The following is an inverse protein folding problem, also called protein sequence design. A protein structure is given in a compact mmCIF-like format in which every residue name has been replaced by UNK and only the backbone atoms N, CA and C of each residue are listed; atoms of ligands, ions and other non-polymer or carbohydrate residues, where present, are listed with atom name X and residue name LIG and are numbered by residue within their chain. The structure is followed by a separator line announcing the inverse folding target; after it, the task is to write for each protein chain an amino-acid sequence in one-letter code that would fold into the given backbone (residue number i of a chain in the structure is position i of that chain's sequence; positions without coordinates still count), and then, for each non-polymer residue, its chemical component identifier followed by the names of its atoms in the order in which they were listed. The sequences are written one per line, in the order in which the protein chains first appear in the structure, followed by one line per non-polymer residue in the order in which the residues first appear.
data_IF_817181226953
#
_entry.id   IF_817181226953
#
_cell.length_a   1.000
_cell.length_b   1.000
_cell.length_c   1.000
_cell.angle_alpha   90.00
_cell.angle_beta   90.00
_cell.angle_gamma   90.00
#
_symmetry.space_group_name_H-M   'P 1'
#
loop_
_entity.id
_entity.type
_entity.pdbx_description
1 polymer ?
#
# COMPACT_ATOMS: atom_id res chain seq x y z
N UNK A 1 -22.77 40.44 -34.45
CA UNK A 1 -22.93 40.48 -33.08
C UNK A 1 -23.30 39.23 -32.08
N UNK A 2 -24.06 37.93 -32.72
CA UNK A 2 -24.38 37.10 -32.23
C UNK A 2 -23.74 35.42 -32.20
N UNK A 3 -22.39 35.96 -33.49
CA UNK A 3 -21.68 34.61 -33.62
C UNK A 3 -20.47 34.88 -32.68
N UNK A 4 -20.02 35.95 -32.89
CA UNK A 4 -19.21 36.20 -31.77
C UNK A 4 -19.78 36.22 -30.28
N UNK A 5 -20.63 36.10 -30.16
CA UNK A 5 -20.91 35.70 -28.74
C UNK A 5 -21.19 34.54 -28.36
N UNK A 6 -21.56 33.23 -29.53
CA UNK A 6 -21.30 32.13 -29.43
C UNK A 6 -19.74 31.69 -28.90
N UNK A 7 -19.00 32.24 -30.18
CA UNK A 7 -17.65 32.26 -29.66
C UNK A 7 -16.93 31.52 -28.53
N UNK A 8 -17.63 33.34 -28.16
CA UNK A 8 -16.90 33.24 -26.67
C UNK A 8 -17.59 32.77 -25.27
N UNK A 9 -18.68 32.24 -25.64
CA UNK A 9 -19.30 31.43 -24.69
C UNK A 9 -18.69 29.65 -24.39
N UNK A 10 -18.67 29.44 -26.55
CA UNK A 10 -17.85 28.28 -26.85
C UNK A 10 -16.00 27.93 -26.03
N UNK A 11 -15.97 29.30 -26.12
CA UNK A 11 -14.17 29.51 -25.74
C UNK A 11 -14.25 29.08 -24.03
N UNK A 12 -15.49 30.13 -23.87
CA UNK A 12 -15.44 30.13 -22.04
C UNK A 12 -15.89 28.74 -21.66
N UNK A 13 -16.83 28.26 -22.22
CA UNK A 13 -17.37 26.47 -21.92
C UNK A 13 -16.19 25.52 -21.97
N UNK A 14 -15.46 25.98 -22.88
CA UNK A 14 -13.92 24.95 -23.13
C UNK A 14 -12.89 25.28 -21.95
N UNK A 15 -12.78 26.49 -21.56
CA UNK A 15 -11.50 26.41 -20.52
C UNK A 15 -12.05 26.32 -19.33
N UNK A 16 -13.15 26.33 -18.87
CA UNK A 16 -13.41 25.85 -17.52
C UNK A 16 -13.60 24.30 -17.67
N UNK A 17 -14.19 23.53 -18.77
CA UNK A 17 -14.31 21.88 -18.87
C UNK A 17 -12.76 21.72 -18.97
N UNK A 18 -12.22 22.49 -19.60
CA UNK A 18 -10.75 21.97 -19.43
C UNK A 18 -9.53 22.24 -17.60
N UNK A 19 -10.26 23.23 -17.22
CA UNK A 19 -9.95 23.72 -15.66
C UNK A 19 -10.79 22.10 -14.65
N UNK A 20 -11.58 21.93 -15.20
CA UNK A 20 -12.38 20.71 -14.40
C UNK A 20 -11.75 19.26 -14.85
N UNK A 21 -11.47 18.86 -15.87
CA UNK A 21 -11.17 17.50 -16.02
C UNK A 21 -9.79 17.43 -16.40
N UNK A 22 -8.97 18.85 -16.32
CA UNK A 22 -7.40 18.26 -17.48
C UNK A 22 -6.61 18.21 -16.76
N UNK A 23 -6.93 17.94 -15.25
CA UNK A 23 -5.81 17.29 -14.29
C UNK A 23 -5.92 15.57 -13.80
N UNK A 24 -6.95 15.14 -14.53
CA UNK A 24 -7.44 14.12 -13.66
C UNK A 24 -6.65 12.79 -14.42
N UNK A 25 -5.50 12.74 -14.45
CA UNK A 25 -4.79 11.59 -15.59
C UNK A 25 -4.56 10.57 -14.37
N UNK A 26 -4.19 10.63 -12.88
CA UNK A 26 -3.93 9.33 -12.29
C UNK A 26 -4.89 8.19 -12.11
N UNK A 27 -6.12 8.61 -12.29
CA UNK A 27 -7.24 7.59 -11.82
C UNK A 27 -7.19 6.35 -13.60
N UNK A 28 -6.96 7.01 -14.60
CA UNK A 28 -7.39 6.44 -15.71
C UNK A 28 -5.80 6.63 -16.82
N UNK A 29 -5.15 6.21 -15.80
CA UNK A 29 -3.36 5.29 -16.49
C UNK A 29 -2.26 6.87 -17.01
N UNK A 30 -3.11 8.02 -16.62
CA UNK A 30 -1.77 8.86 -16.87
C UNK A 30 -1.42 9.26 -15.91
N UNK A 31 0.41 8.90 -15.22
CA UNK A 31 0.92 10.29 -14.59
C UNK A 31 2.06 9.74 -15.18
N UNK A 32 2.62 10.77 -16.10
CA UNK A 32 4.07 10.99 -16.10
C UNK A 32 4.03 11.98 -15.02
N UNK A 33 5.04 10.96 -13.93
CA UNK A 33 5.95 11.91 -12.86
C UNK A 33 7.22 12.16 -13.46
N UNK A 34 7.16 13.80 -13.77
CA UNK A 34 8.59 14.16 -13.82
C UNK A 34 9.27 13.74 -12.72
N UNK A 35 10.57 13.45 -13.02
CA UNK A 35 11.90 13.26 -11.64
C UNK A 35 11.56 14.27 -10.85
N UNK A 36 11.37 13.85 -10.11
CA UNK A 36 11.63 15.28 -9.30
C UNK A 36 13.12 15.20 -8.83
N UNK A 37 13.97 16.22 -9.26
CA UNK A 37 15.46 16.56 -9.19
C UNK A 37 15.42 17.21 -7.80
N UNK A 38 15.88 16.48 -6.59
CA UNK A 38 16.05 17.11 -5.34
C UNK A 38 17.43 17.43 -5.62
N UNK A 39 17.60 18.62 -5.83
CA UNK A 39 18.75 19.20 -5.25
C UNK A 39 19.14 19.75 -3.67
N UNK A 40 19.80 18.98 -3.19
CA UNK A 40 20.12 19.32 -1.38
C UNK A 40 21.23 20.35 -2.06
N UNK A 41 21.27 22.10 -1.24
CA UNK A 41 22.32 22.54 -0.97
C UNK A 41 22.75 23.04 0.16
N UNK A 42 24.06 22.53 0.33
CA UNK A 42 24.62 22.30 2.03
C UNK A 42 25.19 23.64 2.29
N UNK A 43 24.24 24.58 3.06
CA UNK A 43 24.58 26.04 3.94
C UNK A 43 25.37 25.26 5.01
N UNK A 44 26.56 25.99 5.07
CA UNK A 44 27.45 26.00 6.29
C UNK A 44 26.69 26.62 7.34
N UNK A 45 27.10 25.93 8.47
CA UNK A 45 26.35 26.04 9.82
C UNK A 45 26.86 27.81 10.31
N UNK A 46 26.28 28.94 10.93
CA UNK A 46 26.23 30.10 11.28
C UNK A 46 27.52 30.38 12.51
N UNK A 47 28.35 30.76 12.05
CA UNK A 47 29.53 30.58 13.27
C UNK A 47 28.67 31.12 14.94
N UNK A 48 29.09 30.38 15.66
CA UNK A 48 29.43 30.46 17.45
C UNK A 48 29.34 32.15 17.50
N UNK A 49 28.42 32.26 18.36
CA UNK A 49 28.76 33.75 19.14
C UNK A 49 30.03 33.66 20.03
N UNK A 50 30.82 34.24 19.95
CA UNK A 50 31.62 34.77 21.04
C UNK A 50 31.30 34.86 22.53
N UNK A 51 31.87 34.17 23.28
CA UNK A 51 31.56 34.47 24.63
C UNK A 51 32.60 34.91 25.50
N UNK A 52 32.06 36.50 25.86
CA UNK A 52 32.56 37.42 26.58
C UNK A 52 33.13 36.47 28.14
N UNK A 53 34.41 36.90 28.50
CA UNK A 53 34.45 36.93 29.47
C UNK A 53 33.75 37.33 30.72
N UNK A 54 33.09 36.50 31.54
CA UNK A 54 32.72 37.61 33.11
C UNK A 54 32.89 37.36 34.26
N UNK A 55 33.75 38.53 34.84
CA UNK A 55 34.44 38.33 35.81
C UNK A 55 34.11 38.15 37.02
N UNK A 56 34.81 37.32 37.98
CA UNK A 56 34.35 36.81 39.48
C UNK A 56 34.04 38.09 40.40
N UNK A 57 33.34 37.85 41.21
CA UNK A 57 33.04 38.86 42.57
C UNK A 57 33.07 37.58 43.44
N UNK A 58 33.47 38.52 45.16
CA UNK A 58 33.95 37.52 46.27
C UNK A 58 32.97 37.11 46.95
N UNK A 59 32.94 35.94 47.98
CA UNK A 59 32.02 35.63 48.81
C UNK A 59 32.07 35.85 50.40
N UNK A 60 31.16 35.93 51.07
CA UNK A 60 30.62 36.54 52.18
C UNK A 60 31.01 35.91 53.65
N UNK A 61 31.36 36.28 54.63
CA UNK A 61 31.69 35.69 56.08
C UNK A 61 30.59 34.82 56.68
N UNK A 62 31.57 33.85 57.56
CA UNK A 62 30.23 32.85 58.55
C UNK A 62 29.46 33.40 59.83
N UNK A 63 28.53 31.97 60.24
CA UNK A 63 27.65 32.02 61.18
C UNK A 63 28.23 32.36 63.00
N UNK A 64 27.34 32.13 64.09
CA UNK A 64 26.88 30.84 64.51
C UNK A 64 25.73 30.52 65.43
N UNK A 65 25.08 29.65 66.22
CA UNK A 65 25.41 28.33 66.06
C UNK A 65 24.07 27.49 66.80
N UNK A 66 24.03 25.83 66.38
CA UNK A 66 24.19 24.78 67.30
C UNK A 66 22.80 24.16 67.06
N UNK A 67 23.24 22.44 67.45
CA UNK A 67 24.01 21.33 68.19
C UNK A 67 24.18 20.38 67.58
N UNK A 68 25.17 19.75 67.89
CA UNK A 68 25.64 18.08 67.84
C UNK A 68 24.30 17.43 68.25
N UNK A 69 24.19 15.80 66.89
CA UNK A 69 24.05 14.61 67.67
C UNK A 69 24.97 13.70 66.48
N UNK A 70 25.97 13.03 67.09
CA UNK A 70 26.87 12.29 66.54
C UNK A 70 26.65 10.73 66.63
N UNK A 71 26.75 10.36 65.43
CA UNK A 71 27.48 9.05 65.12
C UNK A 71 28.02 9.02 63.45
N UNK A 72 29.28 8.47 63.37
CA UNK A 72 29.96 7.96 61.92
C UNK A 72 29.78 6.75 62.17
N UNK A 73 30.95 6.43 61.33
CA UNK A 73 30.99 6.11 59.87
C UNK A 73 31.45 4.95 59.26
N UNK A 74 31.28 4.27 58.20
CA UNK A 74 31.52 3.57 57.00
C UNK A 74 32.21 2.25 57.73
N UNK A 75 32.51 1.70 56.44
CA UNK A 75 33.04 1.03 55.45
C UNK A 75 33.60 -0.14 55.20
N UNK A 76 34.01 -0.54 53.90
CA UNK A 76 34.51 -1.44 53.37
C UNK A 76 34.77 -2.82 54.33
N UNK A 77 34.60 -4.15 53.22
CA UNK A 77 35.54 -4.85 52.38
C UNK A 77 34.95 -6.29 52.60
N UNK A 78 35.58 -6.70 50.91
CA UNK A 78 35.97 -7.76 50.84
C UNK A 78 37.20 -8.57 51.99
N UNK A 79 37.27 -9.89 51.54
CA UNK A 79 37.84 -10.66 50.79
C UNK A 79 37.29 -12.14 51.38
N UNK A 80 37.41 -13.56 50.28
CA UNK A 80 38.15 -14.19 49.91
C UNK A 80 37.87 -15.89 50.34
N UNK A 81 37.56 -16.62 49.56
CA UNK A 81 37.68 -18.02 49.47
C UNK A 81 38.15 -19.03 50.53
N UNK A 82 38.09 -20.71 50.38
CA UNK A 82 38.57 -21.10 50.00
C UNK A 82 38.21 -22.47 49.25
N UNK A 83 38.85 -22.73 48.43
CA UNK A 83 39.27 -24.03 47.69
C UNK A 83 38.45 -25.17 48.28
N UNK A 84 37.30 -25.99 47.50
CA UNK A 84 37.80 -27.70 47.23
C UNK A 84 37.57 -27.95 45.64
N UNK A 85 38.96 -28.91 45.40
CA UNK A 85 38.80 -29.70 44.29
C UNK A 85 37.69 -30.96 44.10
N UNK A 86 37.39 -30.93 43.16
CA UNK A 86 36.84 -32.31 42.83
C UNK A 86 37.09 -32.30 40.98
N UNK A 87 38.07 -33.15 40.54
CA UNK A 87 38.05 -33.88 39.36
C UNK A 87 36.99 -34.43 39.13
N UNK A 88 36.19 -34.80 38.04
CA UNK A 88 35.36 -36.13 37.53
C UNK A 88 35.61 -35.88 35.97
N UNK A 89 36.35 -36.41 35.73
CA UNK A 89 36.83 -37.37 34.47
C UNK A 89 35.62 -37.03 33.38
N UNK A 90 35.95 -37.12 32.23
CA UNK A 90 35.44 -36.96 30.77
C UNK A 90 34.73 -38.79 30.35
N UNK A 91 33.85 -38.99 29.80
CA UNK A 91 33.39 -40.32 29.25
C UNK A 91 33.31 -39.45 27.63
N UNK A 92 34.33 -39.79 26.86
CA UNK A 92 34.31 -39.87 25.22
C UNK A 92 32.61 -39.36 24.18
N UNK A 93 32.38 -38.34 24.15
CA UNK A 93 31.27 -38.30 22.71
C UNK A 93 31.54 -39.04 21.82
N UNK A 94 30.70 -40.15 21.28
CA UNK A 94 30.98 -40.80 20.75
C UNK A 94 30.13 -40.21 19.41
N UNK A 95 30.94 -39.76 18.47
CA UNK A 95 29.98 -38.98 17.22
C UNK A 95 29.27 -40.26 16.38
N UNK A 96 27.62 -40.03 16.49
CA UNK A 96 27.01 -41.05 15.94
C UNK A 96 26.75 -40.01 14.44
N UNK A 97 26.94 -40.06 13.84
CA UNK A 97 26.55 -39.68 12.75
C UNK A 97 24.87 -38.91 12.29
N UNK A 98 24.97 -37.66 12.40
CA UNK A 98 23.56 -37.29 12.02
C UNK A 98 22.91 -37.29 10.54
N UNK A 99 21.79 -38.37 10.35
CA UNK A 99 20.94 -38.79 9.71
C UNK A 99 20.45 -37.28 9.49
N UNK A 100 20.45 -37.14 7.89
CA UNK A 100 20.14 -36.28 7.22
C UNK A 100 18.48 -36.56 7.76
N UNK A 101 17.75 -34.87 9.05
CA UNK A 101 16.36 -34.66 8.84
C UNK A 101 16.47 -34.27 7.41
N UNK A 102 15.45 -35.11 7.16
CA UNK A 102 14.51 -35.14 5.17
C UNK A 102 13.73 -33.86 6.15
N UNK A 103 13.65 -32.64 6.09
CA UNK A 103 12.94 -31.85 6.14
C UNK A 103 11.81 -32.36 5.32
N UNK A 104 10.82 -32.77 5.32
CA UNK A 104 9.58 -32.66 4.38
C UNK A 104 9.08 -31.89 3.92
N UNK A 105 9.63 -30.81 3.28
CA UNK A 105 8.87 -29.89 2.48
C UNK A 105 7.03 -29.95 2.26
N UNK A 106 6.37 -30.36 3.22
CA UNK A 106 4.43 -30.24 3.18
C UNK A 106 4.79 -29.22 2.44
N UNK A 107 4.70 -28.94 1.11
CA UNK A 107 4.00 -27.88 0.16
C UNK A 107 2.69 -28.08 0.17
N UNK A 108 2.47 -26.68 0.79
CA UNK A 108 1.06 -26.40 1.59
C UNK A 108 -0.11 -26.22 0.33
N UNK A 109 -1.60 -27.02 0.61
CA UNK A 109 -2.32 -27.16 -0.22
C UNK A 109 -2.34 -25.82 -0.63
N UNK A 110 -2.75 -25.85 -1.98
CA UNK A 110 -3.17 -24.47 -2.67
C UNK A 110 -4.63 -23.85 -1.98
N UNK A 111 -5.11 -22.88 -2.03
CA UNK A 111 -5.98 -22.32 -1.46
C UNK A 111 -7.40 -22.48 -2.78
N UNK A 112 -8.54 -22.59 -2.05
CA UNK A 112 -9.88 -22.52 -3.02
C UNK A 112 -10.15 -21.40 -3.15
N UNK A 113 -10.77 -20.91 -4.50
CA UNK A 113 -11.26 -19.75 -4.61
C UNK A 113 -12.64 -19.25 -3.83
N UNK A 114 -12.79 -18.45 -3.23
CA UNK A 114 -14.03 -17.85 -2.45
C UNK A 114 -14.97 -17.77 -2.99
N UNK A 115 -14.88 -16.95 -4.50
CA UNK A 115 -15.70 -16.36 -5.36
C UNK A 115 -16.23 -17.51 -5.92
N UNK A 116 -17.40 -17.59 -7.01
CA UNK A 116 -17.62 -18.38 -7.83
C UNK A 116 -16.64 -18.52 -9.11
N UNK A 117 -16.85 -19.05 -10.18
CA UNK A 117 -15.72 -19.39 -11.56
C UNK A 117 -15.42 -18.34 -11.78
N UNK A 118 -16.94 -17.78 -11.74
CA UNK A 118 -16.62 -16.38 -13.11
C UNK A 118 -17.68 -15.46 -12.14
N UNK A 119 -17.16 -13.91 -12.57
CA UNK A 119 -18.31 -13.05 -11.83
C UNK A 119 -17.69 -11.68 -12.45
N UNK A 120 -18.65 -10.80 -12.31
CA UNK A 120 -18.78 -9.38 -12.37
C UNK A 120 -18.49 -8.29 -11.64
N UNK A 121 -17.82 -7.17 -11.39
CA UNK A 121 -18.62 -6.26 -10.62
C UNK A 121 -18.65 -4.95 -11.37
N UNK A 122 -19.40 -3.71 -11.62
CA UNK A 122 -19.09 -2.77 -12.30
C UNK A 122 -19.88 -1.39 -11.33
N UNK A 123 -18.90 -0.64 -11.52
CA UNK A 123 -18.72 0.45 -10.54
C UNK A 123 -19.14 2.09 -11.80
N UNK A 124 -20.41 3.04 -10.47
CA UNK A 124 -20.09 4.49 -11.19
C UNK A 124 -18.48 5.12 -10.40
N UNK A 125 -17.67 6.30 -11.27
CA UNK A 125 -16.71 6.70 -10.55
C UNK A 125 -16.98 8.09 -10.65
N UNK A 126 -17.47 8.40 -9.04
CA UNK A 126 -17.31 9.71 -9.13
C UNK A 126 -15.81 10.88 -8.63
N UNK A 127 -16.14 12.06 -8.92
CA UNK A 127 -14.96 13.01 -8.64
C UNK A 127 -15.33 13.68 -7.22
N UNK A 128 -14.89 13.85 -6.34
CA UNK A 128 -16.07 13.85 -5.00
C UNK A 128 -15.73 15.70 -4.83
N UNK A 129 -15.18 16.02 -5.48
CA UNK A 129 -14.25 17.68 -5.41
C UNK A 129 -15.69 18.44 -6.35
N UNK A 130 -16.29 17.38 -7.64
CA UNK A 130 -17.30 18.14 -7.93
C UNK A 130 -19.18 17.49 -7.93
N UNK A 131 -19.01 15.89 -7.10
CA UNK A 131 -19.98 15.64 -6.97
C UNK A 131 -20.77 14.65 -7.77
N UNK A 132 -19.83 14.64 -9.60
CA UNK A 132 -20.09 14.00 -10.34
C UNK A 132 -19.64 13.00 -11.01
N UNK A 133 -20.74 11.88 -11.59
CA UNK A 133 -20.03 10.78 -12.11
C UNK A 133 -18.99 10.94 -13.35
N UNK A 134 -17.96 10.78 -13.14
CA UNK A 134 -16.76 11.09 -14.78
C UNK A 134 -16.24 9.55 -15.12
N UNK A 135 -16.41 8.53 -14.81
CA UNK A 135 -16.32 7.65 -15.07
C UNK A 135 -17.20 6.63 -14.54
N UNK A 136 -16.85 5.21 -15.06
CA UNK A 136 -17.20 3.47 -15.08
C UNK A 136 -16.45 2.88 -14.97
N UNK A 137 -16.41 2.16 -14.38
CA UNK A 137 -15.35 0.81 -14.17
C UNK A 137 -15.94 -0.66 -14.18
N UNK A 138 -15.32 -1.43 -15.03
CA UNK A 138 -16.31 -3.12 -14.66
C UNK A 138 -14.92 -3.65 -14.41
N UNK A 139 -15.06 -4.32 -13.10
CA UNK A 139 -14.19 -5.66 -12.94
C UNK A 139 -14.98 -7.20 -13.32
N UNK A 140 -14.02 -7.70 -14.03
CA UNK A 140 -14.30 -9.11 -13.73
C UNK A 140 -13.44 -10.30 -13.13
N UNK A 141 -13.64 -11.58 -12.72
CA UNK A 141 -12.89 -12.27 -12.53
C UNK A 141 -13.33 -14.02 -13.49
N UNK A 142 -12.14 -15.00 -13.45
CA UNK A 142 -12.13 -16.18 -13.93
C UNK A 142 -11.17 -17.18 -13.25
N UNK A 143 -11.88 -18.41 -12.40
CA UNK A 143 -11.19 -19.17 -11.64
C UNK A 143 -11.25 -20.56 -12.24
N UNK A 144 -10.11 -20.94 -12.82
CA UNK A 144 -9.90 -22.17 -13.76
C UNK A 144 -10.14 -23.08 -12.26
N UNK A 145 -10.19 -24.40 -12.76
CA UNK A 145 -10.51 -25.69 -12.02
C UNK A 145 -8.39 -26.38 -11.62
N UNK A 146 -7.85 -25.99 -12.34
CA UNK A 146 -6.24 -26.28 -12.29
C UNK A 146 -5.69 -24.92 -11.39
N UNK A 147 -6.67 -24.48 -10.58
CA UNK A 147 -6.25 -23.20 -10.04
C UNK A 147 -5.48 -22.13 -10.47
N UNK A 148 -5.46 -21.93 -11.96
CA UNK A 148 -5.49 -20.72 -12.37
C UNK A 148 -6.24 -19.67 -12.51
N UNK A 149 -6.48 -18.12 -12.80
CA UNK A 149 -6.84 -17.03 -12.72
C UNK A 149 -6.84 -16.03 -13.30
N UNK A 150 -7.97 -15.41 -13.98
CA UNK A 150 -7.55 -14.38 -14.90
C UNK A 150 -8.79 -12.68 -14.16
N UNK A 151 -8.08 -11.94 -13.95
CA UNK A 151 -9.06 -10.74 -13.49
C UNK A 151 -8.66 -9.60 -14.55
N UNK A 152 -9.66 -9.10 -15.15
CA UNK A 152 -9.66 -8.12 -16.00
C UNK A 152 -10.48 -6.93 -15.08
N UNK A 153 -9.81 -5.72 -15.31
CA UNK A 153 -10.86 -4.56 -15.31
C UNK A 153 -10.64 -3.25 -16.15
N UNK A 154 -11.37 -2.88 -16.22
CA UNK A 154 -12.34 -2.04 -17.42
C UNK A 154 -12.16 -0.35 -16.76
N UNK A 155 -11.71 0.54 -17.01
CA UNK A 155 -11.92 2.05 -16.61
C UNK A 155 -11.97 2.85 -17.65
N UNK A 156 -13.10 3.77 -17.93
CA UNK A 156 -13.29 4.61 -18.86
C UNK A 156 -14.05 5.77 -18.34
N UNK A 157 -13.48 7.34 -18.95
CA UNK A 157 -14.74 8.24 -18.60
C UNK A 157 -16.24 7.94 -19.46
N UNK A 158 -16.85 8.58 -18.41
CA UNK A 158 -18.60 9.25 -19.08
C UNK A 158 -19.32 10.47 -19.24
N UNK A 159 -20.10 10.55 -19.62
CA UNK A 159 -20.88 11.59 -19.46
C UNK A 159 -19.72 12.82 -20.11
N UNK A 160 -20.00 14.22 -19.49
CA UNK A 160 -18.96 15.18 -19.93
C UNK A 160 -17.74 15.01 -19.98
N UNK A 161 -17.36 14.23 -18.78
CA UNK A 161 -15.65 13.68 -18.94
C UNK A 161 -15.29 13.24 -20.15
N UNK A 162 -16.29 12.67 -20.55
CA UNK A 162 -15.96 11.19 -22.06
C UNK A 162 -15.57 12.52 -23.23
N UNK A 163 -16.62 13.46 -23.47
CA UNK A 163 -16.99 14.02 -24.43
C UNK A 163 -15.55 15.16 -24.54
N UNK A 164 -15.14 15.73 -23.15
CA UNK A 164 -13.98 16.59 -23.35
C UNK A 164 -12.74 15.75 -23.58
N UNK A 165 -12.25 14.70 -22.71
CA UNK A 165 -11.37 13.28 -23.11
C UNK A 165 -11.82 12.31 -22.92
N UNK A 166 -12.00 11.47 -23.83
CA UNK A 166 -12.00 9.88 -24.00
C UNK A 166 -10.78 9.74 -23.66
N UNK A 167 -11.20 8.03 -22.56
CA UNK A 167 -10.48 7.43 -21.90
C UNK A 167 -10.65 6.02 -21.54
N UNK A 168 -9.87 5.22 -22.36
CA UNK A 168 -10.52 3.79 -21.81
C UNK A 168 -8.88 3.10 -20.95
N UNK A 169 -9.08 2.78 -19.67
CA UNK A 169 -7.78 1.93 -19.24
C UNK A 169 -8.04 0.45 -19.28
N UNK A 170 -7.41 -0.83 -19.94
CA UNK A 170 -7.67 -1.95 -19.48
C UNK A 170 -7.08 -2.21 -19.03
N UNK A 171 -6.71 -2.89 -17.69
CA UNK A 171 -6.30 -3.91 -16.91
C UNK A 171 -6.18 -5.25 -16.94
N UNK A 172 -5.17 -6.00 -16.98
CA UNK A 172 -5.14 -7.27 -16.57
C UNK A 172 -4.56 -8.27 -15.54
N UNK A 173 -4.68 -8.93 -14.64
CA UNK A 173 -3.69 -9.61 -13.83
C UNK A 173 -4.23 -11.04 -13.82
N UNK A 174 -3.33 -12.37 -14.56
CA UNK A 174 -3.05 -13.63 -14.58
C UNK A 174 -2.13 -14.31 -13.37
N UNK A 175 -2.44 -15.16 -12.96
CA UNK A 175 -1.34 -15.53 -12.08
C UNK A 175 -1.98 -17.27 -11.57
N UNK A 176 -2.41 -17.65 -10.31
CA UNK A 176 -2.37 -19.21 -9.80
C UNK A 176 -2.68 -18.53 -8.46
N UNK A 177 -3.84 -19.78 -7.90
CA UNK A 177 -3.93 -19.78 -6.65
C UNK A 177 -2.55 -20.70 -5.95
N UNK A 178 -2.40 -19.93 -4.43
CA UNK A 178 -1.33 -21.06 -3.73
C UNK A 178 -2.38 -20.92 -2.39
N UNK A 179 -1.24 -21.53 -1.63
CA UNK A 179 -1.90 -21.39 -0.44
C UNK A 179 -1.97 -19.94 0.31
N UNK A 180 -1.50 -19.21 0.27
CA UNK A 180 -1.69 -17.69 0.34
C UNK A 180 -3.13 -17.41 -0.22
N UNK A 181 -3.72 -17.36 -0.77
CA UNK A 181 -4.66 -16.46 -2.23
C UNK A 181 -3.88 -16.77 -3.54
N UNK A 182 -3.94 -15.47 -3.67
CA UNK A 182 -3.86 -15.34 -5.58
C UNK A 182 -2.29 -14.82 -5.47
N UNK A 183 -1.33 -15.64 -6.41
CA UNK A 183 -0.22 -14.95 -6.79
C UNK A 183 -0.11 -14.83 -8.28
N UNK A 184 0.18 -13.36 -8.49
CA UNK A 184 0.09 -13.16 -9.83
C UNK A 184 1.48 -13.80 -10.75
N UNK A 185 1.55 -13.73 -11.86
CA UNK A 185 2.29 -14.03 -13.11
C UNK A 185 2.43 -12.98 -13.83
N UNK A 186 1.54 -12.31 -13.88
CA UNK A 186 1.50 -11.40 -14.66
C UNK A 186 0.68 -9.84 -14.26
N UNK A 187 1.15 -8.88 -15.22
CA UNK A 187 -0.08 -7.83 -15.19
C UNK A 187 0.33 -6.98 -16.22
N UNK A 188 -1.02 -6.55 -16.93
CA UNK A 188 -1.22 -6.23 -18.46
C UNK A 188 -1.91 -5.12 -18.44
N UNK A 189 -1.56 -3.70 -18.90
CA UNK A 189 -2.31 -2.49 -19.33
C UNK A 189 -2.14 -1.78 -20.64
N UNK A 190 -3.85 -1.98 -21.06
CA UNK A 190 -4.18 -1.22 -22.00
C UNK A 190 -4.08 0.27 -21.81
N UNK A 191 -3.73 1.57 -22.61
CA UNK A 191 -4.33 2.92 -22.49
C UNK A 191 -5.02 3.01 -24.10
N UNK A 192 -6.70 3.17 -24.77
CA UNK A 192 -7.26 3.56 -25.42
C UNK A 192 -6.80 2.14 -26.59
N UNK A 193 -6.72 1.37 -26.65
CA UNK A 193 -6.12 -0.27 -27.08
C UNK A 193 -5.01 -0.14 -27.50
N UNK A 194 -3.94 0.86 -26.75
CA UNK A 194 -2.06 0.38 -26.98
C UNK A 194 -1.72 0.34 -26.02
N UNK A 195 -0.85 -0.37 -25.96
CA UNK A 195 -0.08 -0.88 -24.45
C UNK A 195 0.41 0.19 -23.95
N UNK A 196 0.40 0.40 -22.57
CA UNK A 196 0.18 1.62 -21.93
C UNK A 196 2.34 1.81 -20.93
N UNK A 197 2.64 1.03 -21.52
CA UNK A 197 4.12 0.04 -21.11
C UNK A 197 3.99 0.35 -19.34
N UNK A 198 2.78 -0.10 -18.58
CA UNK A 198 3.12 -0.29 -17.09
C UNK A 198 2.02 -1.66 -16.98
N UNK A 199 3.70 -2.26 -17.69
CA UNK A 199 3.17 -3.90 -17.06
C UNK A 199 4.51 -4.66 -16.17
N UNK A 200 3.96 -6.18 -15.68
CA UNK A 200 4.51 -6.44 -14.95
C UNK A 200 5.13 -7.70 -14.95
N UNK A 201 5.88 -8.36 -14.43
CA UNK A 201 6.31 -9.65 -14.91
C UNK A 201 7.15 -10.51 -13.78
N UNK A 202 6.81 -11.41 -12.89
CA UNK A 202 6.53 -11.81 -11.72
C UNK A 202 7.02 -13.02 -11.04
N UNK A 203 8.74 -13.40 -11.22
CA UNK A 203 9.26 -14.12 -10.84
C UNK A 203 9.63 -14.63 -9.36
N UNK A 204 8.90 -15.27 -9.37
CA UNK A 204 8.56 -16.06 -7.94
C UNK A 204 9.46 -16.94 -7.49
N UNK A 205 10.62 -17.29 -8.35
CA UNK A 205 11.68 -18.36 -7.93
C UNK A 205 13.01 -17.97 -7.66
N UNK A 206 13.11 -16.62 -7.95
CA UNK A 206 14.25 -15.62 -7.60
C UNK A 206 13.52 -13.97 -6.66
N UNK A 207 12.01 -14.76 -6.22
CA UNK A 207 11.62 -13.27 -5.68
C UNK A 207 11.66 -11.97 -6.26
N UNK A 208 11.42 -11.91 -7.86
CA UNK A 208 11.65 -10.37 -8.31
C UNK A 208 10.28 -10.34 -9.10
N UNK A 209 10.04 -9.02 -9.46
CA UNK A 209 9.42 -8.72 -11.20
C UNK A 209 9.89 -7.87 -11.75
N UNK A 210 10.00 -7.59 -13.41
CA UNK A 210 10.12 -7.01 -13.89
C UNK A 210 8.95 -6.29 -14.21
N UNK A 211 9.40 -4.60 -14.52
CA UNK A 211 8.48 -3.42 -15.24
C UNK A 211 8.63 -3.10 -16.56
N UNK A 212 8.24 -3.51 -17.10
CA UNK A 212 8.22 -3.03 -18.27
C UNK A 212 8.43 -0.82 -18.81
N UNK A 213 8.06 -0.49 -18.24
CA UNK A 213 8.15 0.94 -17.96
C UNK A 213 9.20 1.60 -17.93
N UNK A 214 10.58 1.03 -16.98
CA UNK A 214 11.52 1.36 -17.34
C UNK A 214 12.53 0.06 -17.39
N UNK A 215 12.16 -0.59 -17.37
CA UNK A 215 13.27 -2.14 -17.56
C UNK A 215 13.66 -2.08 -16.08
N UNK A 216 13.18 -1.67 -14.96
CA UNK A 216 14.02 -2.05 -13.81
C UNK A 216 12.95 -3.82 -13.11
N UNK A 217 14.18 -4.07 -12.50
CA UNK A 217 14.13 -5.51 -11.46
C UNK A 217 14.02 -4.70 -10.30
N UNK A 218 12.78 -5.27 -9.42
CA UNK A 218 12.56 -5.04 -8.30
C UNK A 218 12.39 -6.29 -7.34
N UNK A 219 13.00 -6.55 -5.81
CA UNK A 219 12.59 -7.72 -5.22
C UNK A 219 11.35 -7.35 -4.46
N UNK A 220 10.98 -8.36 -4.65
CA UNK A 220 9.14 -8.41 -3.97
C UNK A 220 8.98 -9.44 -2.83
N UNK A 221 8.23 -9.01 -1.49
CA UNK A 221 8.01 -9.47 -0.27
C UNK A 221 7.08 -11.34 -1.59
N UNK A 222 7.07 -12.11 -0.64
CA UNK A 222 6.30 -13.40 -0.85
C UNK A 222 4.83 -12.45 -0.50
N UNK A 223 3.60 -13.12 -1.33
CA UNK A 223 2.55 -12.48 -0.92
C UNK A 223 2.18 -11.23 -2.02
N UNK A 224 3.22 -10.74 -2.77
CA UNK A 224 2.82 -9.61 -3.16
C UNK A 224 1.87 -9.19 -4.46
N UNK A 225 0.98 -8.44 -4.77
CA UNK A 225 0.20 -8.08 -5.56
C UNK A 225 0.55 -7.01 -6.56
N UNK A 226 -0.48 -7.59 -7.45
CA UNK A 226 -0.52 -6.39 -8.92
C UNK A 226 -1.78 -5.28 -8.66
N UNK A 227 -2.06 -4.19 -8.81
CA UNK A 227 -2.96 -3.06 -8.24
C UNK A 227 -4.47 -3.75 -8.44
N UNK A 228 -4.37 -4.58 -9.19
CA UNK A 228 -5.60 -5.54 -9.96
C UNK A 228 -5.98 -6.76 -8.63
N UNK A 229 -5.28 -7.32 -8.83
CA UNK A 229 -5.43 -8.52 -7.57
C UNK A 229 -5.32 -8.10 -6.47
N UNK A 230 -5.07 -7.27 -5.78
CA UNK A 230 -4.86 -6.75 -4.45
C UNK A 230 -5.99 -6.87 -3.88
N UNK A 231 -7.49 -6.34 -4.47
CA UNK A 231 -8.53 -6.31 -4.40
C UNK A 231 -9.21 -7.56 -3.94
N UNK A 232 -8.53 -8.58 -4.51
CA UNK A 232 -9.60 -9.87 -4.87
C UNK A 232 -8.71 -10.49 -3.60
N UNK A 233 -7.40 -10.60 -3.19
CA UNK A 233 -6.46 -10.91 -2.32
C UNK A 233 -6.96 -10.71 -0.56
N UNK A 234 -7.29 -9.69 -0.75
CA UNK A 234 -7.97 -9.33 0.67
C UNK A 234 -8.77 -10.31 0.80
N UNK A 235 -9.67 -10.96 0.35
CA UNK A 235 -9.89 -12.07 0.62
C UNK A 235 -9.57 -12.77 1.57
N UNK A 236 -8.24 -13.38 1.22
CA UNK A 236 -7.44 -14.73 1.91
C UNK A 236 -6.83 -13.90 3.16
N UNK A 237 -6.82 -12.94 3.28
CA UNK A 237 -5.52 -12.30 4.70
C UNK A 237 -6.70 -12.76 5.68
N UNK A 238 -6.42 -13.74 6.21
CA UNK A 238 -7.00 -13.94 7.56
C UNK A 238 -6.99 -13.09 8.97
N UNK A 239 -6.24 -12.05 9.02
CA UNK A 239 -6.21 -11.47 10.27
C UNK A 239 -6.37 -9.69 9.32
N UNK A 240 -6.93 -9.64 8.64
CA UNK A 240 -7.38 -8.05 8.01
C UNK A 240 -7.51 -6.72 8.60
N UNK A 241 -8.82 -7.46 9.32
CA UNK A 241 -8.84 -6.77 10.68
C UNK A 241 -7.92 -5.58 11.87
N UNK A 242 -6.97 -6.56 12.04
CA UNK A 242 -5.87 -6.23 12.68
C UNK A 242 -4.56 -5.20 12.35
N UNK A 243 -5.17 -5.04 10.51
CA UNK A 243 -3.79 -4.55 9.85
C UNK A 243 -3.31 -5.23 8.72
N UNK A 244 -2.64 -5.14 8.05
CA UNK A 244 -1.33 -6.46 7.19
C UNK A 244 -0.60 -5.34 6.38
N UNK A 245 0.33 -5.67 6.04
CA UNK A 245 1.26 -5.20 5.16
C UNK A 245 1.80 -5.97 3.78
N UNK A 246 1.51 -5.78 2.84
CA UNK A 246 1.18 -6.43 1.72
C UNK A 246 2.28 -5.39 0.88
N UNK A 247 2.86 -6.71 -0.42
CA UNK A 247 3.74 -5.98 -1.21
C UNK A 247 2.92 -5.71 -2.78
N UNK A 248 3.03 -4.23 -3.15
CA UNK A 248 1.95 -4.13 -4.29
C UNK A 248 2.52 -3.06 -5.49
N UNK A 249 2.26 -4.07 -6.93
CA UNK A 249 3.20 -3.27 -7.60
C UNK A 249 1.55 -2.68 -9.09
N UNK A 250 2.21 -1.64 -9.09
CA UNK A 250 1.16 -0.75 -9.96
C UNK A 250 1.61 -0.66 -11.30
N UNK A 251 2.42 -1.72 -11.97
CA UNK A 251 2.78 -1.44 -13.43
C UNK A 251 3.99 -0.14 -13.61
N UNK A 252 4.06 0.92 -12.79
CA UNK A 252 4.92 1.71 -12.50
C UNK A 252 6.34 1.42 -12.05
N UNK A 253 5.62 0.97 -10.19
CA UNK A 253 6.97 0.53 -9.20
C UNK A 253 6.10 -0.53 -8.63
N UNK A 254 7.02 -0.76 -7.64
CA UNK A 254 6.38 -1.71 -6.68
C UNK A 254 6.91 -1.19 -5.09
N UNK A 255 6.08 -1.28 -4.14
CA UNK A 255 5.85 -0.48 -2.86
C UNK A 255 4.97 -1.56 -2.05
N UNK A 256 5.45 -1.11 -0.82
CA UNK A 256 4.48 -2.23 0.50
C UNK A 256 3.80 -0.99 0.99
N UNK A 257 2.72 -1.84 1.04
CA UNK A 257 1.12 -0.81 1.65
C UNK A 257 0.97 -1.53 3.16
N UNK A 258 0.77 -0.52 3.65
CA UNK A 258 0.38 -0.63 5.10
C UNK A 258 -1.02 -0.48 4.91
N UNK A 259 -1.86 -1.37 5.25
CA UNK A 259 -3.38 -1.66 5.26
C UNK A 259 -3.51 -1.55 6.43
N UNK A 260 -4.12 -0.44 6.68
CA UNK A 260 -4.42 0.15 8.21
C UNK A 260 -6.39 -0.42 8.19
N UNK A 261 -6.68 -1.00 9.48
CA UNK A 261 -7.66 -1.31 9.41
C UNK A 261 -8.78 -0.08 10.11
N UNK A 262 -9.97 0.44 9.40
CA UNK A 262 -10.01 1.47 10.17
C UNK A 262 -11.69 1.01 10.70
N UNK A 263 -11.89 -0.47 11.03
CA UNK A 263 -12.82 -1.18 11.74
C UNK A 263 -13.84 -1.36 10.57
N UNK A 264 -15.44 -1.94 11.24
CA UNK A 264 -16.36 -2.52 10.14
C UNK A 264 -17.00 -1.20 10.44
N UNK A 265 -17.94 -1.42 8.96
CA UNK A 265 -19.51 0.00 8.88
C UNK A 265 -19.72 -0.24 8.05
N UNK A 266 -20.92 -0.34 8.05
CA UNK A 266 -22.22 -0.11 7.20
C UNK A 266 -22.39 0.76 6.06
N UNK A 267 -22.26 0.34 4.52
CA UNK A 267 -22.41 1.26 3.57
C UNK A 267 -23.62 0.98 3.14
N UNK A 268 -24.22 2.39 2.33
CA UNK A 268 -24.82 2.18 1.04
C UNK A 268 -24.76 2.49 -0.28
N UNK A 269 -24.13 1.64 -1.28
CA UNK A 269 -23.91 1.64 -2.33
C UNK A 269 -25.34 1.71 -3.35
N UNK A 270 -25.07 1.99 -4.52
CA UNK A 270 -26.47 1.41 -5.91
C UNK A 270 -26.77 -0.13 -6.11
N UNK A 271 -25.45 -0.86 -5.74
CA UNK A 271 -25.44 -1.95 -5.75
C UNK A 271 -26.37 -3.12 -4.65
N UNK A 272 -26.49 -2.17 -3.06
CA UNK A 272 -27.23 -2.14 -1.99
C UNK A 272 -26.66 -2.09 -0.76
N UNK A 273 -26.66 -2.74 0.42
CA UNK A 273 -26.49 -1.92 1.86
C UNK A 273 -25.41 -3.26 2.19
N UNK A 274 -24.40 -3.08 2.71
CA UNK A 274 -23.42 -4.28 2.94
C UNK A 274 -22.67 -3.86 4.78
N UNK A 275 -22.46 -4.51 5.19
CA UNK A 275 -21.27 -4.35 6.34
C UNK A 275 -19.90 -4.53 5.37
N UNK A 276 -19.60 -3.95 5.69
CA UNK A 276 -18.15 -3.88 5.29
C UNK A 276 -17.11 -3.72 6.11
N UNK A 277 -15.69 -4.05 6.00
CA UNK A 277 -14.49 -3.72 6.27
C UNK A 277 -13.46 -2.59 5.98
N UNK A 278 -13.60 -0.94 6.51
CA UNK A 278 -12.67 0.11 5.89
C UNK A 278 -11.36 -0.35 5.91
N UNK A 279 -10.61 -0.15 4.83
CA UNK A 279 -9.36 -0.73 4.62
C UNK A 279 -8.55 0.87 4.17
N UNK A 280 -7.63 1.08 4.40
CA UNK A 280 -6.83 2.14 4.20
C UNK A 280 -5.22 2.36 4.13
N UNK A 281 -4.50 2.11 2.51
CA UNK A 281 -3.54 2.20 2.68
C UNK A 281 -2.90 3.44 2.29
N UNK A 282 -1.68 4.23 3.30
CA UNK A 282 -1.08 5.47 2.44
C UNK A 282 0.02 5.49 2.41
N UNK A 283 0.43 5.96 0.89
CA UNK A 283 2.01 6.06 0.57
C UNK A 283 2.05 7.54 -0.18
N UNK A 284 2.50 7.92 -1.51
CA UNK A 284 2.26 9.14 -2.14
C UNK A 284 1.10 9.43 -2.28
N UNK A 285 -0.34 8.59 -2.54
CA UNK A 285 -1.71 8.74 -2.33
C UNK A 285 -2.10 7.82 -1.45
N UNK A 286 -3.36 8.14 -1.02
CA UNK A 286 -4.37 7.07 -0.31
C UNK A 286 -5.43 6.40 -0.91
N UNK A 287 -5.37 5.34 -0.68
CA UNK A 287 -6.17 4.47 -1.40
C UNK A 287 -6.99 3.68 0.07
N UNK A 288 -8.25 4.17 0.11
CA UNK A 288 -9.49 3.25 0.50
C UNK A 288 -9.82 2.59 0.07
N UNK A 289 -10.42 0.96 0.37
CA UNK A 289 -10.96 -0.13 0.18
C UNK A 289 -12.52 -0.52 1.21
N UNK A 290 -13.35 -0.61 0.70
CA UNK A 290 -14.81 -1.16 1.88
C UNK A 290 -14.15 -2.52 1.35
N UNK A 291 -14.36 -3.30 1.78
CA UNK A 291 -14.65 -5.09 1.55
C UNK A 291 -16.36 -5.42 1.97
N UNK A 292 -16.85 -6.36 1.24
CA UNK A 292 -18.11 -6.75 1.79
C UNK A 292 -17.97 -8.03 2.29
N UNK A 293 -18.41 -7.95 3.83
CA UNK A 293 -17.88 -8.87 4.47
C UNK A 293 -19.34 -9.93 4.43
N UNK A 294 -20.71 -9.70 4.43
CA UNK A 294 -21.33 -10.07 3.24
C UNK A 294 -21.58 -10.87 2.23
N UNK A 295 -20.89 -10.11 1.68
CA UNK A 295 -20.87 -10.49 0.07
C UNK A 295 -19.74 -10.91 -0.01
N UNK A 296 -18.63 -12.41 0.16
CA UNK A 296 -16.69 -12.87 0.01
C UNK A 296 -16.08 -11.86 -0.25
N UNK A 297 -15.53 -10.68 0.94
CA UNK A 297 -15.51 -9.81 0.59
C UNK A 297 -15.05 -9.06 -0.64
N UNK A 298 -15.82 -8.96 -1.37
CA UNK A 298 -16.18 -7.85 -2.53
C UNK A 298 -15.80 -6.87 -2.43
N UNK A 299 -14.95 -5.88 -2.94
CA UNK A 299 -14.64 -4.49 -2.74
C UNK A 299 -16.07 -3.62 -3.31
N UNK A 300 -16.56 -3.32 -2.72
CA UNK A 300 -18.05 -2.74 -3.25
C UNK A 300 -17.92 -1.32 -3.37
N UNK A 301 -16.42 -0.82 -2.45
CA UNK A 301 -16.17 0.91 -2.59
C UNK A 301 -15.08 0.67 -2.82
N UNK A 302 -14.22 1.67 -2.91
CA UNK A 302 -12.88 2.00 -3.65
C UNK A 302 -12.80 3.77 -3.63
N UNK A 303 -11.98 4.34 -2.54
CA UNK A 303 -11.39 5.42 -3.05
C UNK A 303 -10.33 6.08 -3.08
N UNK A 304 -10.08 6.75 -3.98
CA UNK A 304 -8.02 6.81 -4.73
C UNK A 304 -8.05 8.45 -4.50
N UNK A 305 -7.87 9.00 -3.68
CA UNK A 305 -7.25 10.67 -3.20
C UNK A 305 -5.26 10.41 -3.85
N UNK A 306 -5.43 11.51 -4.82
CA UNK A 306 -4.11 12.13 -5.13
C UNK A 306 -3.18 13.25 -4.28
N UNK A 307 -2.39 13.42 -4.54
CA UNK A 307 -1.26 13.63 -3.33
C UNK A 307 -1.46 15.25 -3.35
N UNK A 308 -2.36 15.77 -4.54
CA UNK A 308 -3.13 17.07 -4.65
C UNK A 308 -4.47 17.48 -3.91
N UNK A 309 -4.97 15.99 -2.87
CA UNK A 309 -5.91 15.86 -2.81
C UNK A 309 -7.12 15.30 -3.13
N UNK A 310 -7.00 15.37 -4.95
CA UNK A 310 -8.00 15.17 -5.24
C UNK A 310 -8.55 13.93 -5.42
N UNK A 311 -9.91 13.39 -5.26
CA UNK A 311 -10.54 12.00 -4.60
C UNK A 311 -11.15 12.48 -5.67
N UNK A 312 -11.46 10.55 -6.57
CA UNK A 312 -12.35 9.42 -6.80
C UNK A 312 -12.43 8.53 -6.27
N UNK A 313 -14.37 8.16 -6.26
CA UNK A 313 -14.65 7.22 -5.86
C UNK A 313 -15.28 7.06 -7.02
N UNK A 314 -14.73 4.94 -6.06
CA UNK A 314 -15.92 4.13 -7.04
C UNK A 314 -16.53 3.81 -6.70
N UNK A 315 -17.90 3.24 -6.59
CA UNK A 315 -18.89 2.64 -5.88
C UNK A 315 -19.72 1.92 -6.50
N UNK A 316 -19.88 0.48 -6.08
CA UNK A 316 -20.26 -0.85 -6.89
C UNK A 316 -21.46 -0.65 -7.03
N UNK A 317 -22.18 -0.50 -8.42
CA UNK A 317 -23.24 -0.28 -8.96
C UNK A 317 -24.29 -1.50 -9.39
N UNK A 318 -23.67 -2.83 -9.45
CA UNK A 318 -23.92 -4.15 -9.72
C UNK A 318 -22.76 -5.43 -9.25
N UNK A 319 -23.47 -6.06 -8.70
CA UNK A 319 -22.73 -7.59 -8.64
C UNK A 319 -23.07 -8.56 -9.32
N UNK A 320 -22.61 -8.97 -10.03
CA UNK A 320 -22.72 -10.03 -10.90
C UNK A 320 -22.39 -11.32 -11.00
N UNK A 321 -23.07 -12.74 -10.85
CA UNK A 321 -22.28 -13.55 -11.68
C UNK A 321 -22.87 -14.01 -12.63
N UNK A 322 -22.53 -14.00 -13.91
CA UNK A 322 -22.74 -14.45 -15.14
C UNK A 322 -23.20 -16.35 -15.45
#
# INVERSE_FOLDING_TARGET
MPIVFVFALAGSLAIHAAALFGTDVALFGGGQQEPITLLAEIQPPPPAPSVATEVVRPPPPPKPPQKHRVTKPASSAKPTTPVVSSQVEAPAEKIEPKTPSTATNTVAEPAKPILGAKGTIRFAIFKESLGLQVGRAEHSWEFAEDGRYRLTGITETSGLAALLKPVRLEVESRGRMVAGGLQPDSFRSLKNGADSKENADFEWSTATVVLTRDGSVREIAAGTQDILSLNYQLAYLGKLAEGSTIGVVTGKKYERYTLDSLGEEEIEVPAGRFRTLHLRALTDNTTEIWIALDRQRLPVKIRFTDKKGESFEQVATELGSP
#
